data_IF_930412946979
#
_entry.id   IF_930412946979
#
_cell.length_a   1.000
_cell.length_b   1.000
_cell.length_c   1.000
_cell.angle_alpha   90.00
_cell.angle_beta   90.00
_cell.angle_gamma   90.00
#
_symmetry.space_group_name_H-M   'P 1'
#
loop_
_entity.id
_entity.type
_entity.pdbx_description
1 polymer ?
#
# COMPACT_ATOMS: atom_id res chain seq x y z
N UNK A 1 -1.09 -10.69 16.74
CA UNK A 1 -1.36 -11.11 15.49
C UNK A 1 -2.67 -10.93 15.50
N UNK A 2 -2.94 -9.54 14.68
CA UNK A 2 -3.83 -8.76 14.04
C UNK A 2 -4.97 -10.17 13.06
N UNK A 3 -6.18 -10.42 12.93
CA UNK A 3 -6.43 -11.45 12.28
C UNK A 3 -6.70 -10.73 10.92
N UNK A 4 -7.09 -11.61 9.64
CA UNK A 4 -7.16 -10.98 8.26
C UNK A 4 -8.42 -9.73 8.34
N UNK A 5 -8.12 -8.83 8.25
CA UNK A 5 -8.86 -6.87 8.44
C UNK A 5 -10.64 -7.48 7.33
N UNK A 6 -10.19 -8.11 6.67
CA UNK A 6 -11.58 -8.83 5.88
C UNK A 6 -12.57 -9.45 6.43
N UNK A 7 -11.77 -10.56 7.68
CA UNK A 7 -12.13 -11.61 7.58
C UNK A 7 -13.88 -11.75 7.80
N UNK A 8 -14.46 -10.50 8.39
CA UNK A 8 -16.23 -9.97 8.58
C UNK A 8 -16.75 -9.24 7.41
N UNK A 9 -15.89 -9.41 6.43
CA UNK A 9 -16.82 -9.00 4.87
C UNK A 9 -17.02 -10.22 4.08
N UNK A 10 -15.81 -11.26 4.11
CA UNK A 10 -15.80 -12.35 3.93
C UNK A 10 -16.98 -13.10 4.23
N UNK A 11 -17.51 -13.18 5.59
CA UNK A 11 -18.75 -13.59 6.17
C UNK A 11 -19.71 -13.40 5.62
N UNK A 12 -19.92 -12.31 5.64
CA UNK A 12 -20.62 -11.34 4.77
C UNK A 12 -21.25 -11.52 3.45
N UNK A 13 -20.24 -11.22 2.93
CA UNK A 13 -20.15 -11.29 0.76
C UNK A 13 -19.14 -11.94 0.79
N UNK A 14 -19.22 -13.82 0.58
CA UNK A 14 -18.39 -14.52 0.23
C UNK A 14 -17.60 -14.07 -1.03
N UNK A 15 -18.70 -13.81 -2.15
CA UNK A 15 -18.51 -13.26 -3.45
C UNK A 15 -17.76 -12.51 -3.91
N UNK A 16 -17.07 -11.38 -2.75
CA UNK A 16 -16.32 -10.14 -2.58
C UNK A 16 -14.97 -10.07 -2.57
N UNK A 17 -14.71 -11.61 -1.64
CA UNK A 17 -13.56 -12.06 -1.88
C UNK A 17 -12.61 -12.57 -2.76
N UNK A 18 -13.23 -13.04 -3.88
CA UNK A 18 -12.63 -13.70 -5.21
C UNK A 18 -12.52 -12.44 -5.94
N UNK A 19 -13.12 -11.53 -6.23
CA UNK A 19 -13.27 -10.58 -7.06
C UNK A 19 -12.12 -9.28 -6.45
N UNK A 20 -12.09 -9.07 -5.08
CA UNK A 20 -10.91 -8.63 -4.63
C UNK A 20 -9.61 -9.22 -4.89
N UNK A 21 -9.18 -10.59 -5.22
CA UNK A 21 -8.36 -11.35 -5.52
C UNK A 21 -7.65 -11.40 -6.71
N UNK A 22 -8.93 -11.16 -7.89
CA UNK A 22 -8.39 -11.08 -9.39
C UNK A 22 -8.42 -9.97 -9.21
N UNK A 23 -9.16 -8.61 -8.96
CA UNK A 23 -8.88 -7.55 -9.41
C UNK A 23 -7.62 -7.19 -9.02
N UNK A 24 -6.96 -7.55 -7.35
CA UNK A 24 -5.64 -6.97 -7.13
C UNK A 24 -4.35 -7.64 -7.74
N UNK A 25 -4.93 -8.95 -8.25
CA UNK A 25 -3.99 -9.55 -9.71
C UNK A 25 -3.86 -8.69 -10.79
N UNK A 26 -4.86 -8.02 -10.74
CA UNK A 26 -5.15 -7.53 -12.48
C UNK A 26 -4.47 -6.28 -12.09
N UNK A 27 -4.54 -5.71 -11.27
CA UNK A 27 -3.71 -4.59 -10.94
C UNK A 27 -2.61 -4.15 -10.89
N UNK A 28 -2.08 -5.15 -9.56
CA UNK A 28 -0.46 -5.05 -9.40
C UNK A 28 0.51 -6.28 -9.89
N UNK A 29 -0.20 -7.17 -10.62
CA UNK A 29 0.82 -8.33 -11.79
C UNK A 29 1.72 -7.13 -12.68
N UNK A 30 2.94 -7.70 -12.67
CA UNK A 30 3.62 -7.31 -14.01
C UNK A 30 3.23 -7.00 -15.41
N UNK A 31 3.45 -5.65 -15.62
CA UNK A 31 2.64 -5.44 -17.01
C UNK A 31 3.54 -4.83 -18.03
N UNK A 32 3.85 -3.27 -18.54
CA UNK A 32 4.17 -2.04 -18.90
C UNK A 32 4.60 -1.47 -17.84
N UNK A 33 4.38 -1.59 -16.57
CA UNK A 33 4.83 -1.28 -15.28
C UNK A 33 5.17 -2.04 -14.60
N UNK A 34 6.35 -2.80 -13.92
CA UNK A 34 6.66 -3.55 -12.72
C UNK A 34 5.74 -3.23 -11.88
N UNK A 35 5.22 -4.54 -11.10
CA UNK A 35 4.67 -4.50 -10.09
C UNK A 35 4.73 -3.80 -8.98
N UNK A 36 5.94 -3.90 -8.30
CA UNK A 36 6.89 -3.13 -7.25
C UNK A 36 6.36 -1.41 -7.50
N UNK A 37 6.53 -1.25 -8.88
CA UNK A 37 6.38 0.08 -8.89
C UNK A 37 4.41 1.15 -9.01
N UNK A 38 4.01 0.06 -9.62
CA UNK A 38 2.16 0.06 -8.94
C UNK A 38 2.11 0.13 -7.04
N UNK A 39 2.43 -0.54 -6.42
CA UNK A 39 2.12 -0.68 -5.36
C UNK A 39 3.19 0.48 -4.59
N UNK A 40 4.08 1.00 -5.33
CA UNK A 40 4.67 2.46 -4.33
C UNK A 40 3.55 3.89 -4.74
N UNK A 41 2.84 3.67 -5.98
CA UNK A 41 2.04 4.31 -6.37
C UNK A 41 0.95 4.50 -5.51
N UNK A 42 0.44 3.15 -5.34
CA UNK A 42 -0.62 3.33 -4.24
C UNK A 42 -0.44 3.46 -3.02
N UNK A 43 0.67 3.10 -2.80
CA UNK A 43 1.29 3.66 -1.37
C UNK A 43 1.44 4.95 -1.01
N UNK A 44 1.66 5.77 -2.35
CA UNK A 44 1.34 7.41 -2.43
C UNK A 44 0.28 7.94 -1.88
N UNK A 45 -1.13 7.50 -2.77
CA UNK A 45 -2.22 8.01 -2.53
C UNK A 45 -2.72 7.27 -1.34
N UNK A 46 -2.75 5.80 -0.05
CA UNK A 46 -3.04 5.74 0.96
C UNK A 46 -2.40 7.03 1.76
N UNK A 47 -0.92 7.31 1.78
CA UNK A 47 0.00 8.20 2.77
C UNK A 47 -1.08 9.43 2.24
N UNK A 48 -1.18 10.23 1.54
CA UNK A 48 -2.23 11.37 0.58
C UNK A 48 -3.69 10.80 1.50
N UNK A 49 -4.01 9.91 1.42
CA UNK A 49 -5.61 9.90 2.10
C UNK A 49 -5.44 9.76 3.35
N UNK A 50 -4.68 9.74 4.39
CA UNK A 50 -4.59 9.29 5.82
C UNK A 50 -4.38 8.07 5.85
N UNK A 51 -4.15 7.02 5.12
CA UNK A 51 -4.61 5.55 5.78
C UNK A 51 -3.32 4.95 6.03
N UNK A 52 -2.84 5.17 7.16
CA UNK A 52 -1.61 4.79 7.54
C UNK A 52 -1.31 3.52 7.70
N UNK A 53 -2.40 2.15 8.14
CA UNK A 53 -2.26 1.01 7.94
C UNK A 53 -2.37 0.47 6.65
N UNK A 54 -2.63 1.38 5.36
CA UNK A 54 -2.55 0.99 4.18
C UNK A 54 -1.60 1.23 3.56
N UNK A 55 -0.79 2.43 4.11
CA UNK A 55 1.14 2.35 3.91
C UNK A 55 1.50 0.95 4.34
N UNK A 56 1.48 0.71 5.63
CA UNK A 56 2.08 -0.11 5.71
C UNK A 56 1.80 -1.46 5.11
N UNK A 57 0.90 -1.62 4.99
CA UNK A 57 0.26 -3.15 3.97
C UNK A 57 1.09 -3.22 2.50
N UNK A 58 1.08 -1.97 2.16
CA UNK A 58 1.48 -1.36 0.73
C UNK A 58 2.94 -1.78 0.77
N UNK A 59 3.89 -1.32 1.87
CA UNK A 59 5.05 -1.03 1.76
C UNK A 59 5.89 -2.10 1.90
N UNK A 60 5.33 -2.96 2.69
CA UNK A 60 5.73 -4.97 3.14
C UNK A 60 5.79 -5.20 1.62
N UNK A 61 4.35 -5.63 0.79
CA UNK A 61 4.59 -5.91 -0.03
C UNK A 61 5.08 -5.36 -1.23
N UNK A 62 5.58 -3.95 -1.55
CA UNK A 62 6.47 -3.76 -2.35
C UNK A 62 7.85 -4.32 -2.15
N UNK A 63 8.32 -4.23 -0.73
CA UNK A 63 9.29 -4.37 -0.21
C UNK A 63 9.36 -5.98 -0.98
N UNK A 64 8.84 -6.72 -0.69
CA UNK A 64 8.32 -8.49 -1.18
C UNK A 64 8.58 -8.23 -2.29
N UNK A 65 8.16 -7.84 -3.27
CA UNK A 65 8.70 -7.55 -4.95
C UNK A 65 9.19 -7.16 -5.34
N UNK A 66 10.35 -6.28 -4.45
CA UNK A 66 11.56 -5.95 -4.95
C UNK A 66 12.44 -4.54 -4.83
N UNK A 67 11.18 -3.80 -4.37
CA UNK A 67 11.03 -2.74 -3.72
C UNK A 67 12.30 -1.92 -3.25
N UNK A 68 12.77 -1.15 -2.38
CA UNK A 68 13.83 -0.62 -1.54
C UNK A 68 13.09 0.43 -0.97
N UNK A 69 13.51 0.79 0.11
CA UNK A 69 13.31 2.02 1.30
C UNK A 69 13.27 3.23 0.64
N UNK A 70 14.32 3.33 0.01
CA UNK A 70 14.65 4.50 -0.96
C UNK A 70 13.60 4.53 -2.14
N UNK A 71 13.13 3.29 -2.35
CA UNK A 71 11.57 3.91 -3.81
C UNK A 71 10.58 4.33 -2.73
N UNK A 72 10.64 3.93 -1.70
CA UNK A 72 9.39 4.41 -0.77
C UNK A 72 8.98 5.54 -0.43
N UNK A 73 10.54 6.05 0.00
CA UNK A 73 10.93 7.30 0.60
C UNK A 73 10.79 8.69 -0.38
N UNK A 74 10.97 7.93 -1.80
CA UNK A 74 10.56 8.97 -3.12
C UNK A 74 9.34 8.65 -3.80
N UNK A 75 8.22 8.07 -3.13
CA UNK A 75 7.19 7.69 -3.54
C UNK A 75 6.81 8.89 -2.36
N UNK A 76 6.66 8.81 -1.33
CA UNK A 76 6.32 9.55 -0.26
C UNK A 76 6.52 10.89 -0.22
N UNK A 77 8.15 11.35 -0.75
CA UNK A 77 7.67 12.37 -1.18
C UNK A 77 6.96 13.12 -1.95
N UNK A 78 6.81 12.26 -3.27
CA UNK A 78 5.69 12.71 -4.23
C UNK A 78 4.45 12.98 -3.72
N UNK A 79 3.95 12.02 -2.66
CA UNK A 79 3.05 12.16 -2.02
C UNK A 79 2.93 13.39 -1.65
N UNK A 80 3.92 14.05 -0.77
CA UNK A 80 3.87 14.94 -0.32
C UNK A 80 3.71 16.63 -1.10
N UNK A 81 4.77 16.38 -2.11
CA UNK A 81 4.29 17.56 -3.36
C UNK A 81 3.36 17.56 -3.36
N UNK A 82 2.26 16.66 -3.85
CA UNK A 82 1.04 17.17 -4.16
C UNK A 82 -0.19 16.75 -3.41
N UNK A 83 -0.21 16.35 -1.61
CA UNK A 83 -0.86 16.43 -0.74
C UNK A 83 -1.19 17.15 0.62
N UNK A 84 0.33 17.71 0.22
CA UNK A 84 0.58 18.24 1.55
C UNK A 84 1.26 17.25 2.74
N UNK A 85 1.68 18.52 3.66
CA UNK A 85 2.73 17.47 4.98
C UNK A 85 1.74 16.71 5.74
N UNK A 86 0.26 16.55 5.58
CA UNK A 86 -0.30 15.06 6.55
C UNK A 86 0.23 14.23 5.69
N UNK A 87 0.06 13.84 4.37
CA UNK A 87 1.26 12.57 3.47
C UNK A 87 2.04 12.17 4.58
N UNK A 88 3.32 13.40 4.67
CA UNK A 88 4.57 12.12 5.75
C UNK A 88 4.07 11.75 7.36
N UNK A 89 3.15 12.36 7.66
CA UNK A 89 2.94 12.18 9.21
C UNK A 89 2.19 10.55 9.18
N UNK A 90 1.12 10.26 7.86
CA UNK A 90 0.34 9.29 7.85
C UNK A 90 1.41 7.94 7.18
N UNK A 91 2.42 8.66 5.93
CA UNK A 91 3.70 7.84 5.57
C UNK A 91 4.53 7.60 7.25
N UNK A 92 5.05 8.25 7.99
CA UNK A 92 5.63 7.91 9.21
C UNK A 92 4.79 6.84 10.24
N UNK A 93 3.62 6.85 10.22
CA UNK A 93 2.84 6.50 11.06
C UNK A 93 2.74 4.73 10.49
N UNK A 94 2.41 4.67 9.71
CA UNK A 94 2.56 3.00 8.10
C UNK A 94 4.04 2.49 8.27
N UNK A 95 5.27 3.33 8.40
CA UNK A 95 6.58 2.54 7.80
C UNK A 95 7.46 2.23 9.51
N UNK A 96 6.24 2.52 10.40
CA UNK A 96 7.19 2.73 11.72
C UNK A 96 8.14 1.24 11.87
N UNK A 97 7.21 -0.09 11.01
CA UNK A 97 8.44 -1.22 11.39
C UNK A 97 9.37 -1.63 10.15
N UNK A 98 9.06 -0.58 9.34
CA UNK A 98 10.79 -0.27 8.19
C UNK A 98 11.45 0.57 8.14
N UNK A 99 11.20 1.41 9.33
CA UNK A 99 12.55 2.36 9.66
C UNK A 99 13.42 1.81 10.47
N UNK A 100 13.27 0.89 10.63
CA UNK A 100 14.32 0.02 11.76
C UNK A 100 15.55 -0.82 11.28
#
# INVERSE_FOLDING_TARGET
MAGNPLEALGKLDPGIMEHLKTGDRFVFEDGALPGRIKLLMALAFDAAHGAAEGVAALAQRALKEGATAAEIAEAVRVAWHLAGVGSLYTASRGLKDIAG
#
